data_IF_940609253619
#
_entry.id   IF_940609253619
#
_cell.length_a   1.000
_cell.length_b   1.000
_cell.length_c   1.000
_cell.angle_alpha   90.00
_cell.angle_beta   90.00
_cell.angle_gamma   90.00
#
_symmetry.space_group_name_H-M   'P 1'
#
loop_
_entity.id
_entity.type
_entity.pdbx_description
1 polymer ?
#
# COMPACT_ATOMS: atom_id res chain seq x y z
N UNK A 1 14.31 -7.55 -4.73
CA UNK A 1 14.85 -6.41 -4.05
C UNK A 1 15.78 -6.04 -5.12
N UNK A 2 16.48 -4.88 -5.35
CA UNK A 2 17.70 -4.59 -6.09
C UNK A 2 18.55 -4.38 -5.74
N UNK A 3 19.78 -4.56 -5.50
CA UNK A 3 21.17 -3.90 -4.64
C UNK A 3 21.86 -4.34 -6.28
N UNK A 4 22.94 -3.58 -6.01
CA UNK A 4 23.93 -3.45 -7.04
C UNK A 4 23.38 -3.60 -8.41
N UNK A 5 22.47 -2.97 -8.93
CA UNK A 5 22.36 -3.21 -10.50
C UNK A 5 21.76 -4.57 -11.09
N UNK A 6 21.54 -5.42 -9.72
CA UNK A 6 21.03 -6.84 -9.74
C UNK A 6 19.66 -7.57 -9.05
N UNK A 7 19.28 -8.36 -9.59
CA UNK A 7 17.82 -9.24 -8.84
C UNK A 7 17.80 -9.89 -8.95
N UNK A 8 17.37 -10.45 -7.31
CA UNK A 8 16.91 -12.11 -7.28
C UNK A 8 15.35 -12.04 -7.39
N UNK A 9 14.79 -12.85 -8.29
CA UNK A 9 13.03 -13.06 -7.91
C UNK A 9 12.53 -14.08 -6.69
N UNK A 10 11.77 -13.73 -6.11
CA UNK A 10 11.18 -14.41 -4.50
C UNK A 10 10.61 -15.72 -5.45
N UNK A 11 9.91 -15.91 -6.48
CA UNK A 11 8.67 -16.39 -7.00
C UNK A 11 8.99 -17.03 -8.37
N UNK A 12 10.74 -16.73 -8.71
CA UNK A 12 11.26 -17.66 -10.07
C UNK A 12 12.71 -17.97 -9.58
N UNK A 13 13.46 -18.39 -10.22
CA UNK A 13 14.92 -18.75 -9.74
C UNK A 13 15.48 -18.53 -10.94
N UNK A 14 15.01 -16.95 -11.02
CA UNK A 14 15.35 -15.69 -12.09
C UNK A 14 16.93 -15.10 -10.68
N UNK A 15 17.89 -15.23 -11.73
CA UNK A 15 18.69 -13.61 -11.32
C UNK A 15 18.69 -12.73 -12.39
N UNK A 16 18.74 -11.76 -12.34
CA UNK A 16 18.77 -10.52 -13.62
C UNK A 16 20.08 -9.95 -13.35
N UNK A 17 20.69 -9.32 -13.79
CA UNK A 17 22.36 -8.68 -13.56
C UNK A 17 22.20 -7.92 -15.03
N UNK A 18 22.53 -6.22 -14.32
CA UNK A 18 22.09 -5.23 -15.30
C UNK A 18 23.29 -4.99 -16.23
N UNK A 19 24.31 -5.29 -15.75
CA UNK A 19 25.73 -5.26 -16.15
C UNK A 19 26.11 -6.54 -17.73
N UNK A 20 25.24 -7.55 -16.97
CA UNK A 20 24.85 -8.72 -18.19
C UNK A 20 23.97 -8.40 -19.45
N UNK A 21 23.16 -7.55 -18.95
CA UNK A 21 22.01 -7.41 -20.01
C UNK A 21 22.66 -5.84 -20.74
N UNK A 22 23.33 -5.09 -20.61
CA UNK A 22 24.05 -3.99 -21.29
C UNK A 22 25.24 -4.50 -22.33
N UNK A 23 25.84 -5.88 -21.95
CA UNK A 23 26.57 -6.77 -22.63
C UNK A 23 25.99 -7.44 -23.88
N UNK A 24 25.24 -8.44 -23.32
CA UNK A 24 24.50 -9.04 -24.28
C UNK A 24 23.36 -8.23 -24.79
N UNK A 25 22.83 -7.28 -24.70
CA UNK A 25 21.98 -6.54 -25.65
C UNK A 25 22.28 -5.56 -26.37
N UNK A 26 23.85 -5.25 -26.08
CA UNK A 26 24.05 -4.30 -26.74
C UNK A 26 23.50 -2.94 -26.14
N UNK A 27 23.12 -2.64 -25.26
CA UNK A 27 22.91 -1.28 -24.57
C UNK A 27 23.24 -0.68 -24.28
N UNK A 28 23.68 0.49 -24.16
CA UNK A 28 24.56 1.44 -23.47
C UNK A 28 24.46 1.48 -22.08
N UNK A 29 23.61 1.56 -21.31
CA UNK A 29 22.72 1.51 -20.08
C UNK A 29 21.62 0.98 -19.71
N UNK A 30 22.08 0.20 -18.71
CA UNK A 30 20.99 -0.91 -18.07
C UNK A 30 20.92 -0.48 -16.67
N UNK A 31 19.46 -0.08 -16.05
CA UNK A 31 19.45 0.34 -14.58
C UNK A 31 18.05 -0.77 -13.97
N UNK A 32 18.61 -1.45 -13.41
CA UNK A 32 17.25 -2.12 -12.64
C UNK A 32 16.86 -1.26 -11.69
N UNK A 33 15.22 -1.41 -11.55
CA UNK A 33 14.74 -0.39 -10.91
C UNK A 33 13.53 -1.23 -10.45
N UNK A 34 13.45 -1.15 -8.62
CA UNK A 34 12.12 -1.62 -8.00
C UNK A 34 10.78 -1.03 -9.08
N UNK A 35 9.77 -2.31 -8.66
CA UNK A 35 8.56 -1.38 -9.69
C UNK A 35 8.05 -0.07 -8.60
N UNK A 36 8.05 -0.11 -7.79
CA UNK A 36 7.87 1.31 -6.91
C UNK A 36 8.22 2.43 -7.38
N UNK A 37 9.59 2.27 -7.99
CA UNK A 37 10.83 3.36 -8.55
C UNK A 37 10.15 3.29 -9.84
N UNK A 38 9.60 2.54 -10.39
CA UNK A 38 9.20 2.97 -11.91
C UNK A 38 7.54 3.33 -12.00
N UNK A 39 6.66 3.12 -10.81
CA UNK A 39 5.42 3.84 -10.69
C UNK A 39 5.63 5.59 -10.56
N UNK A 40 6.71 5.83 -9.86
CA UNK A 40 7.47 7.05 -9.24
C UNK A 40 7.75 7.94 -10.37
N UNK A 41 8.35 7.58 -11.28
CA UNK A 41 8.42 7.93 -12.57
C UNK A 41 7.70 7.68 -13.96
N UNK A 42 6.75 7.32 -13.38
CA UNK A 42 5.65 7.08 -14.55
C UNK A 42 4.50 7.92 -13.79
N UNK A 43 4.48 8.18 -12.81
CA UNK A 43 3.32 9.79 -12.14
C UNK A 43 3.96 10.86 -12.59
N UNK A 44 5.49 11.02 -13.20
CA UNK A 44 5.80 12.41 -13.71
C UNK A 44 5.14 12.23 -15.13
N UNK A 45 4.89 11.00 -15.81
CA UNK A 45 4.51 11.35 -17.26
C UNK A 45 2.78 11.44 -17.43
N UNK A 46 1.81 11.34 -16.12
CA UNK A 46 0.86 10.95 -16.19
C UNK A 46 0.15 12.95 -16.60
N UNK A 47 -0.99 12.87 -17.62
CA UNK A 47 -1.31 14.03 -18.15
C UNK A 47 -2.77 14.06 -16.76
N UNK A 48 -3.18 15.32 -17.45
CA UNK A 48 -4.08 15.98 -16.55
C UNK A 48 -5.55 15.14 -15.94
N UNK A 49 -5.86 14.74 -17.26
CA UNK A 49 -6.91 13.80 -17.72
C UNK A 49 -6.77 11.95 -17.08
N UNK A 50 -5.72 11.95 -16.83
CA UNK A 50 -5.22 10.44 -16.08
C UNK A 50 -4.77 10.80 -14.60
N UNK A 51 -5.51 11.62 -14.18
CA UNK A 51 -5.31 12.28 -12.71
C UNK A 51 -6.69 12.53 -11.64
N UNK A 52 -6.91 11.76 -10.23
CA UNK A 52 -8.08 12.41 -10.01
C UNK A 52 -7.89 13.13 -8.24
N UNK A 53 -8.22 14.48 -8.51
CA UNK A 53 -7.44 15.07 -7.09
C UNK A 53 -8.87 14.92 -6.41
N UNK A 54 -8.14 14.34 -5.40
CA UNK A 54 -8.96 14.25 -3.93
C UNK A 54 -8.83 15.35 -2.89
N UNK A 55 -7.98 16.03 -3.31
CA UNK A 55 -8.52 17.81 -2.50
C UNK A 55 -7.94 18.78 -3.09
N UNK A 56 -8.71 20.15 -2.94
CA UNK A 56 -8.08 21.31 -3.57
C UNK A 56 -6.63 21.66 -3.52
N UNK A 57 -5.88 21.39 -3.13
CA UNK A 57 -4.54 21.39 -2.76
C UNK A 57 -3.56 21.74 -4.32
N UNK A 58 -2.64 23.05 -4.43
CA UNK A 58 -2.11 23.00 -5.52
C UNK A 58 -0.90 22.48 -5.43
N UNK A 59 -0.44 21.65 -6.40
CA UNK A 59 0.92 21.07 -6.08
C UNK A 59 1.77 21.81 -6.52
N UNK A 60 2.84 21.75 -6.12
CA UNK A 60 4.24 22.90 -5.90
C UNK A 60 5.07 22.23 -6.66
N UNK A 61 5.76 23.34 -7.84
CA UNK A 61 6.94 22.53 -8.37
C UNK A 61 7.85 22.80 -7.79
N UNK A 62 8.82 21.76 -7.82
CA UNK A 62 10.18 21.29 -7.57
C UNK A 62 10.32 21.55 -5.52
N UNK A 63 8.94 20.62 -4.97
CA UNK A 63 8.89 19.96 -3.91
C UNK A 63 9.23 18.37 -4.20
N UNK A 64 9.29 17.35 -3.08
CA UNK A 64 9.31 16.37 -3.25
C UNK A 64 7.88 15.79 -3.60
N UNK A 65 7.89 14.49 -3.99
CA UNK A 65 6.95 13.75 -4.04
C UNK A 65 6.44 12.45 -3.52
N UNK A 66 5.78 11.93 -3.33
CA UNK A 66 5.49 11.02 -2.52
C UNK A 66 4.60 10.16 -3.79
N UNK A 67 4.91 8.73 -3.31
CA UNK A 67 3.83 7.38 -4.08
C UNK A 67 3.61 6.52 -3.49
N UNK A 68 2.76 6.00 -2.91
CA UNK A 68 1.87 5.19 -2.26
C UNK A 68 1.13 3.80 -2.59
N UNK A 69 1.14 3.10 -2.96
CA UNK A 69 -0.19 2.45 -3.71
C UNK A 69 -0.31 0.92 -2.97
N UNK A 70 -1.53 0.60 -2.28
CA UNK A 70 -1.90 -0.76 -1.84
C UNK A 70 -2.22 -1.80 -2.77
N UNK A 71 -1.99 -2.88 -2.84
CA UNK A 71 -1.77 -3.67 -4.17
C UNK A 71 -2.32 -5.26 -3.00
N UNK A 72 -1.84 -6.21 -3.44
CA UNK A 72 -1.43 -7.25 -2.42
C UNK A 72 -0.99 -7.32 -1.12
N UNK A 73 0.26 -6.09 -1.26
CA UNK A 73 0.90 -5.18 -0.11
C UNK A 73 1.04 -3.87 -0.18
N UNK A 74 1.74 -2.81 0.29
CA UNK A 74 1.86 -1.85 -0.03
C UNK A 74 3.35 -1.38 -0.42
N UNK A 75 2.89 -0.86 -1.20
CA UNK A 75 4.42 0.05 -1.84
C UNK A 75 4.41 1.18 -1.72
N UNK A 76 5.85 2.15 -1.41
CA UNK A 76 5.65 3.20 -1.09
C UNK A 76 7.39 3.45 -1.99
N UNK A 77 7.49 4.86 -2.79
CA UNK A 77 9.02 5.26 -3.24
C UNK A 77 8.19 6.97 -3.29
N UNK A 78 9.55 7.81 -3.29
CA UNK A 78 9.53 9.26 -2.85
C UNK A 78 10.67 10.02 -4.25
N UNK A 79 10.03 11.36 -5.14
CA UNK A 79 10.92 11.74 -5.79
C UNK A 79 11.47 13.17 -5.28
N UNK A 80 12.51 13.35 -5.55
CA UNK A 80 13.46 14.32 -4.85
C UNK A 80 13.91 14.73 -6.07
N UNK A 81 13.20 16.41 -6.51
CA UNK A 81 14.27 16.99 -7.48
C UNK A 81 15.66 17.06 -7.77
N UNK A 82 15.76 17.43 -8.47
CA UNK A 82 17.37 17.84 -8.15
C UNK A 82 17.28 19.43 -9.06
N UNK A 83 19.02 19.80 -8.98
CA UNK A 83 19.40 20.90 -9.41
C UNK A 83 18.59 21.69 -10.87
N UNK A 84 18.37 21.05 -11.97
CA UNK A 84 17.72 21.20 -12.92
C UNK A 84 16.48 20.93 -13.08
N UNK A 85 15.70 20.76 -11.96
CA UNK A 85 13.98 20.49 -12.13
C UNK A 85 14.09 18.80 -12.35
N UNK A 86 14.81 17.93 -12.83
CA UNK A 86 14.54 16.33 -12.85
C UNK A 86 14.86 15.89 -11.40
N UNK A 87 13.24 14.78 -12.04
CA UNK A 87 13.03 14.18 -10.48
C UNK A 87 13.90 13.05 -10.51
N UNK A 88 14.36 12.22 -9.65
CA UNK A 88 14.82 11.20 -8.41
C UNK A 88 14.32 10.49 -7.72
N UNK A 89 13.68 9.27 -8.49
CA UNK A 89 12.70 8.30 -7.80
C UNK A 89 13.60 7.59 -6.69
N UNK A 90 13.28 7.39 -5.45
CA UNK A 90 14.27 6.73 -4.01
C UNK A 90 12.69 5.16 -3.53
N UNK A 91 13.80 4.31 -3.44
CA UNK A 91 12.57 2.91 -3.17
C UNK A 91 12.58 3.27 -1.70
N UNK A 92 11.43 2.93 -1.09
CA UNK A 92 11.32 2.87 0.28
C UNK A 92 10.15 1.51 0.69
N UNK A 93 10.69 0.96 1.78
CA UNK A 93 10.57 0.18 2.61
C UNK A 93 9.64 0.76 3.76
N UNK A 94 9.02 1.85 3.50
CA UNK A 94 7.92 2.38 5.04
C UNK A 94 6.63 2.29 4.99
N UNK A 95 5.96 1.57 4.22
CA UNK A 95 4.64 0.48 4.39
C UNK A 95 4.86 -0.85 5.79
N UNK A 96 6.39 -0.65 5.44
CA UNK A 96 6.76 -1.85 7.14
C UNK A 96 6.74 -0.71 8.32
N UNK A 97 6.50 0.63 8.17
CA UNK A 97 6.35 0.95 9.41
C UNK A 97 5.41 0.85 10.20
N UNK A 98 4.89 1.25 11.59
CA UNK A 98 3.90 0.88 12.38
C UNK A 98 2.81 1.83 12.57
N UNK A 99 1.61 1.02 12.15
CA UNK A 99 0.43 0.82 12.48
C UNK A 99 -0.06 2.03 13.77
N UNK A 100 -0.34 3.25 13.77
CA UNK A 100 -0.41 4.47 14.47
C UNK A 100 -1.80 4.58 14.87
N UNK A 101 -2.89 3.95 15.62
CA UNK A 101 -4.42 3.87 15.47
C UNK A 101 -4.61 5.80 16.01
N UNK A 102 -5.57 6.63 15.32
CA UNK A 102 -5.68 7.65 16.05
C UNK A 102 -6.59 7.86 17.29
N UNK A 103 -7.01 6.52 17.94
CA UNK A 103 -7.31 6.65 19.49
C UNK A 103 -8.15 7.15 19.73
N UNK A 104 -9.14 8.41 19.03
CA UNK A 104 -10.53 9.35 19.61
C UNK A 104 -11.79 9.47 18.70
N UNK A 105 -12.65 9.30 19.28
CA UNK A 105 -14.18 9.31 18.51
C UNK A 105 -14.65 7.96 17.83
N UNK A 106 -14.43 8.18 16.57
CA UNK A 106 -14.66 7.18 15.90
C UNK A 106 -14.06 6.15 15.65
N UNK A 107 -12.95 6.59 16.01
CA UNK A 107 -11.28 5.49 15.71
C UNK A 107 -11.24 4.80 16.64
N UNK A 108 -11.80 4.94 17.79
CA UNK A 108 -11.89 3.62 19.21
C UNK A 108 -11.71 2.44 18.26
N UNK A 109 -12.24 2.34 17.57
CA UNK A 109 -12.32 0.82 16.76
C UNK A 109 -10.44 0.37 16.02
N UNK A 110 -9.76 1.40 15.49
CA UNK A 110 -8.55 1.48 15.03
C UNK A 110 -7.61 1.18 16.48
N UNK A 111 -7.95 1.21 17.68
CA UNK A 111 -7.22 0.64 19.13
C UNK A 111 -7.34 -0.99 19.16
N UNK A 112 -8.54 -0.85 18.78
CA UNK A 112 -9.59 -2.39 19.09
C UNK A 112 -8.60 -3.14 17.47
N UNK A 113 -9.07 -2.60 17.17
CA UNK A 113 -8.17 -3.75 15.22
C UNK A 113 -6.80 -3.88 15.93
N UNK A 114 -5.89 -2.95 16.28
CA UNK A 114 -4.88 -3.16 16.66
C UNK A 114 -4.30 -4.18 17.56
N UNK A 115 -5.38 -4.05 18.64
CA UNK A 115 -5.27 -5.43 19.89
C UNK A 115 -5.43 -6.81 18.69
N UNK A 116 -6.49 -6.70 18.10
CA UNK A 116 -7.15 -7.76 17.38
C UNK A 116 -5.60 -8.22 16.68
N UNK A 117 -5.32 -7.67 15.90
CA UNK A 117 -4.26 -7.99 14.70
C UNK A 117 -3.12 -8.44 15.52
N UNK A 118 -2.79 -7.75 16.95
CA UNK A 118 -1.81 -8.51 17.69
C UNK A 118 -2.15 -9.74 17.86
N UNK A 119 -3.47 -10.14 18.31
CA UNK A 119 -3.50 -11.35 18.64
C UNK A 119 -3.57 -12.72 17.69
N UNK A 120 -4.27 -12.45 16.59
CA UNK A 120 -4.32 -13.12 15.45
C UNK A 120 -2.97 -13.28 15.06
N UNK A 121 -1.43 -12.31 14.77
CA UNK A 121 -0.18 -12.66 14.61
C UNK A 121 0.79 -13.30 15.83
N UNK A 122 0.05 -13.97 16.34
CA UNK A 122 0.91 -14.40 17.72
C UNK A 122 1.80 -12.85 18.73
N UNK A 123 0.67 -12.21 19.10
CA UNK A 123 1.33 -11.55 20.64
C UNK A 123 3.10 -11.31 20.53
N UNK A 124 3.22 -10.15 20.11
CA UNK A 124 4.74 -8.90 20.14
C UNK A 124 4.69 -8.59 19.31
N UNK A 125 4.60 -8.88 17.61
CA UNK A 125 5.12 -8.31 16.60
C UNK A 125 4.32 -7.03 16.44
N UNK A 126 5.28 -6.26 15.79
CA UNK A 126 4.79 -5.15 14.83
C UNK A 126 3.82 -5.27 13.88
N UNK A 127 3.02 -4.75 14.02
CA UNK A 127 1.54 -4.73 13.33
C UNK A 127 2.24 -3.47 12.18
N UNK A 128 2.06 -3.64 10.93
CA UNK A 128 3.20 -2.73 9.97
C UNK A 128 1.49 -1.95 9.36
N UNK A 129 1.97 -0.45 8.57
CA UNK A 129 0.71 0.06 8.13
C UNK A 129 0.59 -1.08 6.81
N UNK A 130 1.21 -1.65 6.08
CA UNK A 130 0.64 -2.76 5.17
C UNK A 130 -0.32 -3.49 6.04
N UNK A 131 -0.54 -3.84 6.66
CA UNK A 131 -1.12 -5.01 7.59
C UNK A 131 -2.63 -4.52 7.52
N UNK A 132 -2.94 -3.18 7.36
CA UNK A 132 -3.92 -2.77 7.22
C UNK A 132 -4.22 -2.50 6.12
N UNK A 133 -3.62 -1.09 5.40
CA UNK A 133 -3.73 -0.83 3.97
C UNK A 133 -2.96 -1.86 2.77
N UNK A 134 -3.41 -2.77 2.52
CA UNK A 134 -3.33 -3.26 1.73
C UNK A 134 -4.49 -4.22 1.19
N UNK A 135 -4.67 -5.07 0.39
CA UNK A 135 -5.57 -6.19 -0.15
C UNK A 135 -5.49 -7.19 0.95
N UNK A 136 -4.77 -7.26 1.74
CA UNK A 136 -4.78 -8.20 2.94
C UNK A 136 -5.11 -7.80 4.36
N UNK A 137 -4.63 -6.17 4.16
CA UNK A 137 -5.28 -5.45 4.99
C UNK A 137 -6.74 -5.16 5.22
N UNK A 138 -7.86 -4.87 3.88
CA UNK A 138 -8.77 -5.12 4.32
C UNK A 138 -9.41 -6.38 4.92
N UNK A 139 -8.89 -7.58 4.54
CA UNK A 139 -9.40 -8.59 4.80
C UNK A 139 -9.10 -9.01 6.23
N UNK A 140 -7.96 -8.15 6.62
CA UNK A 140 -7.62 -8.22 8.13
C UNK A 140 -8.84 -7.07 9.12
N UNK A 141 -9.09 -6.58 8.36
CA UNK A 141 -10.46 -5.23 9.36
C UNK A 141 -11.59 -5.89 8.96
N UNK A 142 -12.15 -6.62 7.76
CA UNK A 142 -13.06 -7.53 7.59
C UNK A 142 -13.47 -8.62 9.15
N UNK A 143 -12.33 -9.03 8.75
CA UNK A 143 -12.30 -10.49 9.98
C UNK A 143 -12.04 -9.72 11.53
N UNK A 144 -11.91 -9.00 11.53
CA UNK A 144 -11.84 -8.26 12.85
C UNK A 144 -13.50 -7.76 12.99
N UNK A 145 -14.01 -7.10 12.34
CA UNK A 145 -15.40 -6.63 12.13
C UNK A 145 -16.42 -7.85 12.61
N UNK A 146 -15.87 -8.74 11.57
CA UNK A 146 -17.02 -9.75 11.79
C UNK A 146 -16.61 -10.20 13.13
N UNK A 147 -15.55 -11.17 13.51
CA UNK A 147 -15.20 -11.46 15.10
C UNK A 147 -15.99 -10.51 16.16
N UNK A 148 -16.04 -9.25 15.98
CA UNK A 148 -16.65 -8.23 17.15
C UNK A 148 -18.25 -8.21 16.54
N UNK A 149 -18.37 -8.70 15.71
CA UNK A 149 -19.99 -8.21 15.47
C UNK A 149 -20.69 -9.36 14.55
N UNK A 150 -20.97 -10.77 14.88
CA UNK A 150 -21.20 -12.18 14.81
C UNK A 150 -22.32 -11.60 13.89
N UNK A 151 -23.41 -11.24 14.43
CA UNK A 151 -25.21 -10.92 14.22
C UNK A 151 -24.74 -10.28 12.85
N UNK A 152 -23.81 -9.17 12.65
CA UNK A 152 -23.90 -8.53 11.35
C UNK A 152 -23.35 -9.00 9.76
N UNK A 153 -22.67 -9.89 10.74
CA UNK A 153 -21.66 -10.95 9.31
C UNK A 153 -22.87 -11.86 8.21
N UNK A 154 -22.79 -10.82 6.84
CA UNK A 154 -23.86 -11.75 6.29
C UNK A 154 -23.15 -13.01 5.70
N UNK A 155 -23.80 -13.72 5.67
CA UNK A 155 -23.21 -15.70 5.72
C UNK A 155 -22.84 -15.69 4.35
N UNK A 156 -23.68 -15.31 3.25
CA UNK A 156 -23.02 -15.41 1.56
C UNK A 156 -21.75 -14.81 1.40
N UNK A 157 -21.28 -13.24 1.73
CA UNK A 157 -19.83 -12.98 1.67
C UNK A 157 -18.36 -13.28 2.59
N UNK A 158 -19.23 -13.81 3.66
CA UNK A 158 -18.25 -14.87 4.26
C UNK A 158 -17.85 -15.91 4.17
N UNK A 159 -18.90 -16.80 3.49
CA UNK A 159 -18.34 -18.08 3.04
C UNK A 159 -17.77 -17.37 1.56
N UNK A 160 -17.77 -16.84 1.20
CA UNK A 160 -17.04 -16.53 -0.47
C UNK A 160 -16.13 -16.21 -0.13
N UNK A 161 -15.73 -15.29 0.92
CA UNK A 161 -14.25 -14.84 1.70
C UNK A 161 -13.62 -15.69 2.22
N UNK A 162 -14.10 -16.87 2.51
CA UNK A 162 -13.47 -18.01 3.63
C UNK A 162 -12.99 -19.04 2.49
N UNK A 163 -13.89 -19.15 0.93
CA UNK A 163 -13.83 -20.15 -0.25
C UNK A 163 -12.41 -19.81 -0.56
N UNK A 164 -12.59 -18.48 -1.27
CA UNK A 164 -11.56 -17.66 -2.22
C UNK A 164 -10.11 -17.32 -1.46
N UNK A 165 -9.57 -18.06 -0.72
CA UNK A 165 -8.35 -17.39 0.14
C UNK A 165 -8.24 -16.10 0.55
N UNK A 166 -9.51 -15.59 1.25
CA UNK A 166 -9.19 -14.18 1.32
C UNK A 166 -9.06 -12.97 0.57
N UNK A 167 -9.69 -12.87 -0.51
CA UNK A 167 -9.78 -12.08 -1.55
C UNK A 167 -10.48 -10.90 -1.16
N UNK A 168 -10.15 -9.38 -1.37
CA UNK A 168 -10.41 -8.71 -0.30
C UNK A 168 -11.17 -7.52 -1.39
N UNK A 169 -11.06 -8.86 -2.91
CA UNK A 169 -12.47 -7.91 -4.11
C UNK A 169 -14.16 -8.58 -3.52
N UNK A 170 -13.56 -9.58 -3.11
CA UNK A 170 -15.11 -9.94 -2.51
C UNK A 170 -15.80 -8.85 -1.37
N UNK A 171 -15.35 -8.26 -0.45
CA UNK A 171 -15.11 -7.34 0.59
C UNK A 171 -15.60 -6.19 -0.28
N UNK A 172 -14.89 -5.60 -0.95
CA UNK A 172 -14.81 -4.59 -1.75
C UNK A 172 -16.31 -4.29 -3.08
N UNK A 173 -16.95 -5.47 -3.66
CA UNK A 173 -18.22 -5.37 -4.58
C UNK A 173 -18.87 -5.59 -3.56
N UNK A 174 -19.18 -6.45 -1.82
CA UNK A 174 -20.22 -6.06 -1.28
C UNK A 174 -20.44 -5.35 -0.60
N UNK A 175 -19.65 -4.33 -0.50
CA UNK A 175 -19.57 -2.98 0.22
C UNK A 175 -20.90 -1.95 -0.05
N UNK A 176 -22.06 -2.58 -0.45
CA UNK A 176 -23.05 -1.93 -0.80
C UNK A 176 -24.68 -2.60 -0.16
N UNK A 177 -24.45 -4.06 -0.36
CA UNK A 177 -25.02 -5.12 0.29
C UNK A 177 -24.54 -5.88 1.76
N UNK A 178 -23.47 -5.21 2.50
CA UNK A 178 -22.67 -6.36 3.71
C UNK A 178 -22.36 -4.72 4.10
N UNK A 179 -23.04 -4.26 5.43
CA UNK A 179 -22.58 -3.61 6.44
C UNK A 179 -21.22 -3.70 6.91
N UNK A 180 -20.45 -4.54 7.09
CA UNK A 180 -19.21 -4.62 7.55
C UNK A 180 -18.05 -4.77 6.52
N UNK A 181 -18.88 -4.88 5.40
CA UNK A 181 -17.98 -4.52 4.02
C UNK A 181 -17.68 -3.42 3.81
N UNK A 182 -19.38 -2.43 4.04
CA UNK A 182 -18.68 -1.21 3.70
C UNK A 182 -17.73 -0.31 4.82
N UNK A 183 -18.34 -1.00 6.46
CA UNK A 183 -17.02 -0.35 7.23
C UNK A 183 -15.72 -0.88 6.95
N UNK A 184 -15.47 -2.07 6.65
CA UNK A 184 -14.28 -2.36 5.83
C UNK A 184 -13.56 -1.04 5.48
N UNK A 185 -14.61 -1.10 4.41
CA UNK A 185 -13.87 0.26 3.37
C UNK A 185 -13.29 1.61 3.87
N UNK A 186 -14.62 2.13 4.69
CA UNK A 186 -14.08 3.18 5.32
C UNK A 186 -12.91 3.14 6.65
N UNK A 187 -12.65 2.29 7.28
CA UNK A 187 -11.73 2.13 7.93
C UNK A 187 -10.47 1.96 7.04
N UNK A 188 -10.15 1.32 6.46
CA UNK A 188 -9.28 1.16 5.19
C UNK A 188 -8.80 3.00 4.65
N UNK A 189 -9.83 3.37 4.23
CA UNK A 189 -9.73 4.59 3.29
C UNK A 189 -9.43 5.74 4.55
N UNK A 190 -9.76 5.86 5.83
CA UNK A 190 -9.33 6.66 6.90
C UNK A 190 -8.00 6.04 6.90
N UNK A 191 -7.34 4.66 6.87
CA UNK A 191 -6.12 4.85 7.65
C UNK A 191 -5.16 4.84 6.17
N UNK A 192 -5.63 4.49 5.40
CA UNK A 192 -4.53 4.93 3.97
C UNK A 192 -4.89 6.73 3.81
N UNK A 193 -5.87 7.25 4.08
CA UNK A 193 -5.64 8.78 3.99
C UNK A 193 -4.16 9.35 5.38
N UNK A 194 -4.40 8.78 6.63
CA UNK A 194 -3.32 8.51 7.80
C UNK A 194 -2.05 8.39 6.90
N UNK A 195 -1.77 7.18 6.31
CA UNK A 195 -0.48 6.62 5.52
C UNK A 195 0.16 7.64 4.61
N UNK A 196 -0.74 8.49 3.51
CA UNK A 196 -0.46 9.28 2.92
C UNK A 196 0.03 10.42 3.30
N UNK A 197 -0.61 10.91 4.43
CA UNK A 197 -0.24 12.35 5.28
C UNK A 197 0.95 11.98 5.83
N UNK A 198 1.38 10.62 7.08
CA UNK A 198 2.30 10.44 7.48
C UNK A 198 3.54 10.66 6.21
N UNK A 199 3.62 9.94 4.94
CA UNK A 199 4.44 9.54 4.12
C UNK A 199 5.00 11.29 3.06
N UNK A 200 3.95 12.18 3.07
CA UNK A 200 3.90 13.71 2.57
C UNK A 200 5.08 14.46 4.08
N UNK A 201 4.49 14.28 5.09
CA UNK A 201 5.40 14.80 6.31
C UNK A 201 6.65 14.57 6.26
N UNK A 202 7.20 12.97 5.99
CA UNK A 202 8.27 12.56 6.02
C UNK A 202 9.50 12.84 5.06
N UNK A 203 8.72 13.04 3.80
CA UNK A 203 9.28 13.37 2.52
C UNK A 203 9.83 14.60 2.08
N UNK A 204 9.13 15.77 2.89
CA UNK A 204 8.85 17.40 2.75
C UNK A 204 10.17 17.53 2.55
#
# INVERSE_FOLDING_TARGET
IVIANQCRFTNLDWIVDGHGLEQDLKIGKVELINDFVAQGYGMLTLADDEVIHLNDATPKPGYPKACIGAGTGLGQCFLVPGAEGEYKAYPSEGSHSEFAPRGAGNDELQIELLKYLKIKFSGWNRISMERIVSGTGICNIYEFLAYKNPKDVNPEVHKAHLLKMKDAGIIAQAKDQCVLCKKTLQIFAGCYGSACGNMALTVQ
#
